data_IF_355097034260
#
_entry.id   IF_355097034260
#
_cell.length_a   1.000
_cell.length_b   1.000
_cell.length_c   1.000
_cell.angle_alpha   90.00
_cell.angle_beta   90.00
_cell.angle_gamma   90.00
#
_symmetry.space_group_name_H-M   'P 1'
#
loop_
_entity.id
_entity.type
_entity.pdbx_description
1 polymer ?
#
# COMPACT_ATOMS: atom_id res chain seq x y z
N UNK A 1 25.41 -13.37 4.69
CA UNK A 1 26.49 -12.74 4.06
C UNK A 1 27.72 -12.86 4.36
N UNK A 2 28.40 -13.41 5.16
CA UNK A 2 29.59 -13.55 4.99
C UNK A 2 30.27 -15.63 4.34
N UNK A 3 29.10 -16.10 4.48
CA UNK A 3 29.53 -17.65 3.95
C UNK A 3 29.93 -18.08 2.68
N UNK A 4 29.46 -17.21 1.63
CA UNK A 4 29.61 -16.59 0.02
C UNK A 4 31.02 -16.07 -0.22
N UNK A 5 32.00 -15.82 0.51
CA UNK A 5 32.99 -15.27 0.41
C UNK A 5 34.23 -15.79 0.75
N UNK A 6 34.15 -16.81 1.83
CA UNK A 6 35.60 -17.52 2.35
C UNK A 6 36.06 -16.32 3.55
N UNK A 7 35.61 -15.48 3.72
CA UNK A 7 35.87 -14.53 4.67
C UNK A 7 35.20 -14.83 6.00
N UNK A 8 35.79 -14.42 7.38
CA UNK A 8 35.26 -14.36 8.09
C UNK A 8 34.77 -13.31 8.79
N UNK A 9 32.94 -13.29 9.41
CA UNK A 9 32.35 -12.44 9.68
C UNK A 9 33.32 -10.68 10.22
N UNK A 10 34.11 -10.84 11.02
CA UNK A 10 35.10 -9.97 11.56
C UNK A 10 35.90 -9.49 10.79
N UNK A 11 36.48 -10.21 9.30
CA UNK A 11 37.17 -9.57 8.25
C UNK A 11 36.30 -8.93 7.42
N UNK A 12 35.11 -9.36 7.33
CA UNK A 12 34.18 -8.77 6.12
C UNK A 12 33.66 -7.51 6.83
N UNK A 13 33.09 -7.43 8.12
CA UNK A 13 32.84 -6.19 9.34
C UNK A 13 33.86 -4.91 9.02
N UNK A 14 35.53 -5.23 9.31
CA UNK A 14 36.67 -4.34 9.14
C UNK A 14 36.70 -3.69 7.47
N UNK A 15 36.61 -4.72 6.67
CA UNK A 15 36.47 -3.79 5.05
C UNK A 15 35.48 -3.03 5.06
N UNK A 16 34.52 -3.69 5.26
CA UNK A 16 33.33 -2.51 5.09
C UNK A 16 32.74 -1.32 5.88
N UNK A 17 33.62 -1.54 7.57
CA UNK A 17 33.20 -0.19 7.99
C UNK A 17 32.60 -0.25 8.81
N UNK A 18 31.78 -1.31 9.15
CA UNK A 18 30.32 -2.09 9.63
C UNK A 18 30.47 -2.26 11.21
N UNK A 19 30.28 -2.63 12.16
CA UNK A 19 30.65 -2.74 13.74
C UNK A 19 29.98 -4.18 13.65
N UNK A 20 30.67 -5.06 14.47
CA UNK A 20 30.23 -6.43 14.83
C UNK A 20 29.14 -6.67 15.20
N UNK A 21 28.69 -5.69 16.20
CA UNK A 21 27.46 -5.51 16.48
C UNK A 21 26.12 -5.25 15.89
N UNK A 22 26.22 -4.45 15.14
CA UNK A 22 25.87 -4.20 14.38
C UNK A 22 25.53 -4.99 12.79
N UNK A 23 26.64 -6.07 12.72
CA UNK A 23 26.48 -7.04 11.43
C UNK A 23 26.14 -8.46 11.96
N UNK A 24 25.91 -8.68 13.41
CA UNK A 24 24.92 -9.32 14.23
C UNK A 24 23.67 -9.05 14.66
N UNK A 25 23.26 -7.73 14.66
CA UNK A 25 21.69 -7.48 15.47
C UNK A 25 20.93 -8.02 14.78
N UNK A 26 19.88 -9.28 14.76
CA UNK A 26 18.78 -8.90 14.39
C UNK A 26 17.71 -8.75 15.34
N UNK A 27 17.09 -7.74 14.13
CA UNK A 27 15.65 -7.51 14.93
C UNK A 27 14.82 -8.35 15.31
N UNK A 28 15.01 -8.22 16.44
CA UNK A 28 13.75 -9.29 17.56
C UNK A 28 12.77 -8.67 17.38
N UNK A 29 11.89 -9.26 16.59
CA UNK A 29 10.12 -9.47 16.49
C UNK A 29 9.62 -10.21 18.01
N UNK A 30 9.15 -9.04 18.56
CA UNK A 30 8.11 -9.07 19.80
C UNK A 30 7.28 -10.90 19.06
N UNK A 31 7.47 -11.75 19.98
CA UNK A 31 6.23 -12.57 20.02
C UNK A 31 4.94 -11.99 20.38
N UNK A 32 4.77 -10.85 21.17
CA UNK A 32 3.16 -9.89 20.98
C UNK A 32 3.03 -9.19 19.37
N UNK A 33 4.19 -9.41 18.12
CA UNK A 33 3.81 -9.11 17.10
C UNK A 33 3.24 -9.92 16.32
N UNK A 34 3.13 -11.73 16.99
CA UNK A 34 2.90 -12.55 16.22
C UNK A 34 0.96 -12.29 16.20
N UNK A 35 0.56 -12.29 17.36
CA UNK A 35 -1.06 -12.13 17.91
C UNK A 35 -1.52 -10.88 17.23
N UNK A 36 -0.69 -10.08 17.50
CA UNK A 36 -1.09 -8.52 16.64
C UNK A 36 -1.30 -8.77 15.12
N UNK A 37 -0.55 -9.24 14.91
CA UNK A 37 -0.32 -9.64 13.24
C UNK A 37 -1.76 -10.48 12.73
N UNK A 38 -1.72 -11.25 13.79
CA UNK A 38 -3.05 -11.86 13.54
C UNK A 38 -4.35 -11.46 13.35
N UNK A 39 -4.79 -10.73 14.19
CA UNK A 39 -5.68 -10.06 14.49
C UNK A 39 -5.87 -8.86 13.24
N UNK A 40 -5.14 -8.39 13.28
CA UNK A 40 -5.02 -7.41 12.21
C UNK A 40 -5.48 -8.09 10.87
N UNK A 41 -4.89 -9.12 10.60
CA UNK A 41 -4.81 -10.05 9.16
C UNK A 41 -6.40 -10.38 9.19
N UNK A 42 -7.50 -10.92 10.19
CA UNK A 42 -8.82 -11.06 10.55
C UNK A 42 -9.46 -10.30 10.15
N UNK A 43 -9.14 -8.94 10.96
CA UNK A 43 -10.04 -7.93 10.69
C UNK A 43 -9.75 -7.19 8.90
N UNK A 44 -8.75 -7.17 8.79
CA UNK A 44 -8.60 -6.80 6.91
C UNK A 44 -9.26 -7.83 6.02
N UNK A 45 -9.39 -8.89 6.53
CA UNK A 45 -10.22 -10.47 5.47
C UNK A 45 -11.43 -10.10 5.63
N UNK A 46 -12.18 -9.86 6.76
CA UNK A 46 -13.64 -9.70 7.35
C UNK A 46 -14.07 -8.25 6.38
N UNK A 47 -13.10 -7.18 6.37
CA UNK A 47 -13.43 -5.64 5.93
C UNK A 47 -12.23 -5.26 4.84
N UNK A 48 -12.13 -6.56 3.72
CA UNK A 48 -11.42 -6.00 2.55
C UNK A 48 -11.38 -4.60 2.28
N UNK A 49 -11.73 -4.16 2.06
CA UNK A 49 -12.04 -2.50 1.88
C UNK A 49 -11.36 -1.45 2.52
N UNK A 50 -11.03 -1.73 3.94
CA UNK A 50 -10.19 -0.99 5.37
C UNK A 50 -8.75 -1.13 5.11
N UNK A 51 -8.71 0.04 5.42
CA UNK A 51 -7.12 0.57 5.02
C UNK A 51 -6.64 0.40 6.87
N UNK A 52 -5.43 0.75 7.33
CA UNK A 52 -4.63 0.77 8.06
C UNK A 52 -5.43 1.31 9.15
N UNK A 53 -5.36 2.64 9.14
CA UNK A 53 -6.10 3.57 10.43
C UNK A 53 -8.01 2.98 10.80
N UNK A 54 -8.39 2.48 9.73
CA UNK A 54 -9.75 2.18 10.02
C UNK A 54 -9.75 0.80 10.65
N UNK A 55 -9.12 -0.49 10.51
CA UNK A 55 -8.40 -1.55 10.98
C UNK A 55 -7.95 -0.91 12.87
N UNK A 56 -7.01 0.35 12.81
CA UNK A 56 -6.55 0.61 13.92
C UNK A 56 -7.69 1.05 15.01
N UNK A 57 -8.82 1.94 14.33
CA UNK A 57 -10.06 2.10 15.33
C UNK A 57 -10.90 0.80 15.67
N UNK A 58 -10.84 -0.03 15.13
CA UNK A 58 -11.37 -1.32 15.11
C UNK A 58 -10.77 -1.79 16.68
N UNK A 59 -8.93 -2.09 16.84
CA UNK A 59 -8.11 -2.52 17.64
C UNK A 59 -8.42 -1.72 18.66
N UNK A 60 -8.53 -0.37 18.94
CA UNK A 60 -9.33 0.16 20.00
C UNK A 60 -10.68 -0.02 20.25
N UNK A 61 -11.19 -0.27 20.10
CA UNK A 61 -12.92 -0.49 19.87
C UNK A 61 -12.85 -1.91 20.87
N UNK A 62 -11.63 -3.18 20.38
CA UNK A 62 -11.69 -4.27 20.98
C UNK A 62 -10.98 -4.29 22.32
N UNK A 63 -10.64 -2.91 22.63
CA UNK A 63 -9.54 -2.26 23.77
C UNK A 63 -7.80 -2.88 23.19
N UNK A 64 -7.29 -2.98 22.72
CA UNK A 64 -6.04 -3.12 21.88
C UNK A 64 -5.65 -1.54 22.04
N UNK A 65 -4.91 -1.09 23.04
CA UNK A 65 -4.18 0.53 22.39
C UNK A 65 -3.23 0.07 22.06
N UNK A 66 -2.80 0.07 20.69
CA UNK A 66 -1.84 -0.24 20.00
C UNK A 66 -1.51 1.57 19.44
N UNK A 67 0.06 1.72 18.94
CA UNK A 67 0.46 2.61 18.03
C UNK A 67 -0.01 2.40 16.78
N UNK A 68 -0.78 3.71 15.73
CA UNK A 68 -1.40 2.94 14.65
C UNK A 68 0.24 3.03 13.72
N UNK A 69 1.30 3.47 14.38
CA UNK A 69 2.41 3.39 13.28
C UNK A 69 2.59 2.27 13.13
N UNK A 70 2.88 1.50 14.22
CA UNK A 70 3.07 -0.41 14.88
C UNK A 70 1.29 -1.21 13.35
N UNK A 71 0.66 -0.48 13.57
CA UNK A 71 -0.74 -1.35 12.76
C UNK A 71 -0.07 -1.34 11.41
N UNK A 72 0.23 0.43 11.33
CA UNK A 72 0.75 0.48 9.25
C UNK A 72 1.89 -1.01 8.90
N UNK A 73 2.85 -0.65 10.22
CA UNK A 73 3.79 -1.67 9.61
C UNK A 73 3.67 -3.35 9.76
N UNK A 74 2.85 -3.82 10.41
CA UNK A 74 2.37 -5.09 10.30
C UNK A 74 1.20 -4.99 9.09
N UNK A 75 0.61 -4.33 8.85
CA UNK A 75 -0.54 -4.14 7.83
C UNK A 75 0.15 -4.41 6.58
N UNK A 76 1.62 -3.69 6.23
CA UNK A 76 2.28 -3.87 5.55
C UNK A 76 3.13 -5.03 4.60
N UNK A 77 3.65 -5.38 6.02
CA UNK A 77 4.26 -6.56 6.25
C UNK A 77 3.45 -7.55 5.69
N UNK A 78 2.15 -8.10 5.96
CA UNK A 78 1.37 -8.79 5.86
C UNK A 78 1.07 -8.55 4.45
N UNK A 79 0.84 -7.45 3.64
CA UNK A 79 0.72 -7.15 2.02
C UNK A 79 -0.72 -7.24 2.16
N UNK A 80 -1.33 -6.52 2.89
CA UNK A 80 -3.19 -6.36 3.23
C UNK A 80 -3.67 -4.99 2.53
N UNK A 81 -2.95 -4.47 1.64
CA UNK A 81 -2.90 -3.08 1.09
C UNK A 81 -3.96 -2.92 0.08
N UNK A 82 -5.13 -2.52 -0.07
CA UNK A 82 -6.07 -2.68 -0.94
C UNK A 82 -5.78 -2.24 -2.53
N UNK A 83 -5.64 -3.41 -3.23
CA UNK A 83 -5.14 -2.71 -4.60
C UNK A 83 -6.07 -1.63 -5.18
N UNK A 84 -5.75 -0.88 -5.66
CA UNK A 84 -6.52 0.17 -6.31
C UNK A 84 -7.41 -0.58 -7.83
N UNK A 85 -8.64 -0.45 -7.72
CA UNK A 85 -9.46 -1.04 -8.68
C UNK A 85 -9.07 -0.29 -9.84
N UNK A 86 -8.51 -1.00 -11.03
CA UNK A 86 -8.33 -0.83 -12.37
C UNK A 86 -9.64 -0.56 -12.77
N UNK A 87 -9.74 1.01 -13.86
CA UNK A 87 -10.93 1.29 -14.02
C UNK A 87 -11.34 -0.18 -15.56
N UNK A 88 -11.97 -0.96 -15.30
CA UNK A 88 -12.42 -1.77 -16.19
C UNK A 88 -12.30 -0.84 -17.89
N UNK A 89 -11.37 -0.95 -19.09
CA UNK A 89 -11.85 -0.43 -20.20
C UNK A 89 -12.49 -1.38 -20.57
N UNK A 90 -13.80 -0.52 -20.85
CA UNK A 90 -15.01 -1.28 -21.51
C UNK A 90 -15.11 -1.78 -22.82
N UNK A 91 -15.80 -2.78 -23.10
CA UNK A 91 -15.45 -3.43 -24.33
C UNK A 91 -14.95 -2.33 -25.07
N UNK A 92 -14.36 -2.79 -26.10
CA UNK A 92 -13.81 -1.72 -27.33
C UNK A 92 -14.69 -2.08 -27.97
N UNK A 93 -16.03 -1.00 -28.10
CA UNK A 93 -17.30 -1.16 -29.00
C UNK A 93 -16.38 -0.14 -30.06
N UNK A 94 -16.49 -1.18 -31.73
CA UNK A 94 -15.44 -0.44 -32.51
C UNK A 94 -15.90 1.18 -32.82
N UNK A 95 -14.37 1.57 -32.04
CA UNK A 95 -14.78 3.35 -31.92
C UNK A 95 -14.23 3.70 -33.50
N UNK A 96 -15.46 3.82 -34.50
CA UNK A 96 -15.34 4.36 -35.70
C UNK A 96 -14.73 5.92 -35.74
N UNK A 97 -13.54 5.57 -36.84
CA UNK A 97 -12.70 6.57 -36.56
C UNK A 97 -13.03 7.82 -37.01
N UNK A 98 -13.11 9.45 -35.90
CA UNK A 98 -13.14 10.62 -36.48
C UNK A 98 -12.78 10.90 -36.91
N UNK A 99 -13.65 11.43 -38.16
CA UNK A 99 -13.65 12.00 -40.03
C UNK A 99 -12.84 13.24 -39.40
N UNK A 100 -11.49 13.34 -39.62
CA UNK A 100 -10.74 15.20 -39.68
C UNK A 100 -11.26 15.66 -40.83
N UNK A 101 -11.98 16.90 -40.25
CA UNK A 101 -12.27 18.24 -40.68
C UNK A 101 -11.03 18.34 -42.04
N UNK A 102 -11.35 19.01 -43.18
CA UNK A 102 -10.79 19.29 -44.28
C UNK A 102 -9.98 20.72 -43.95
N UNK A 103 -10.98 21.55 -43.36
CA UNK A 103 -10.59 22.97 -43.54
C UNK A 103 -10.99 23.52 -41.64
N UNK A 104 -10.34 24.35 -40.96
CA UNK A 104 -10.93 24.86 -39.94
C UNK A 104 -12.62 25.29 -39.68
N UNK A 105 -13.36 25.27 -38.66
CA UNK A 105 -14.69 25.74 -38.44
C UNK A 105 -15.74 24.67 -39.49
N UNK A 106 -15.20 24.09 -39.95
CA UNK A 106 -15.95 22.88 -40.72
C UNK A 106 -16.93 21.91 -39.79
N UNK A 107 -16.77 22.01 -38.66
CA UNK A 107 -17.28 20.76 -37.65
C UNK A 107 -17.43 21.62 -36.08
N UNK A 108 -18.50 21.34 -35.58
CA UNK A 108 -18.44 21.30 -34.37
C UNK A 108 -18.77 20.50 -33.09
N UNK A 109 -17.69 20.23 -32.64
CA UNK A 109 -18.51 18.95 -31.26
C UNK A 109 -19.10 19.15 -30.38
N UNK A 110 -19.98 18.75 -29.54
CA UNK A 110 -20.84 19.56 -28.09
C UNK A 110 -20.12 18.69 -26.79
N UNK A 111 -19.45 19.26 -25.84
CA UNK A 111 -19.24 18.20 -24.81
C UNK A 111 -19.64 18.57 -23.95
N UNK A 112 -19.91 17.45 -22.56
CA UNK A 112 -20.73 17.62 -21.78
C UNK A 112 -20.07 17.49 -20.54
N UNK A 113 -19.84 18.38 -19.67
CA UNK A 113 -19.08 18.50 -18.22
C UNK A 113 -20.01 18.59 -17.27
N UNK A 114 -20.31 17.58 -16.50
CA UNK A 114 -21.12 17.67 -15.26
C UNK A 114 -19.64 17.88 -14.21
N UNK A 115 -20.43 19.31 -13.25
CA UNK A 115 -19.50 19.57 -12.40
C UNK A 115 -21.02 19.52 -10.97
N UNK A 116 -20.46 19.19 -10.05
CA UNK A 116 -21.12 19.13 -8.73
C UNK A 116 -20.46 20.30 -7.69
N UNK A 117 -21.38 21.20 -7.30
CA UNK A 117 -21.06 22.14 -6.27
C UNK A 117 -21.42 21.35 -5.14
N UNK A 118 -20.10 21.59 -4.11
CA UNK A 118 -20.23 20.69 -2.72
C UNK A 118 -21.62 21.46 -1.61
N UNK A 119 -22.55 20.96 -1.71
CA UNK A 119 -22.96 21.70 -0.62
C UNK A 119 -22.87 21.08 0.84
N UNK A 120 -21.91 22.10 1.42
CA UNK A 120 -22.03 22.13 2.88
C UNK A 120 -22.42 21.90 3.56
N UNK A 121 -23.51 21.37 3.93
CA UNK A 121 -25.05 21.46 4.91
C UNK A 121 -24.05 20.64 6.21
N UNK A 122 -23.96 22.09 7.31
CA UNK A 122 -23.65 21.82 8.45
C UNK A 122 -24.25 20.80 9.71
#
# INVERSE_FOLDING_TARGET
>A
MCDATGLSQRRACRLTGLSLSTCRYEAQRPAADAHLSGRITELALERRRFGYRRIWQLLRREGLHVNHKRVYRLYHLNGLGVKRRRRRKGLATERLPLLRPEAPNLTWSMDFVMDALAVNDG
#
